data_IF_159852048265
#
_entry.id   IF_159852048265
#
_cell.length_a   1.000
_cell.length_b   1.000
_cell.length_c   1.000
_cell.angle_alpha   90.00
_cell.angle_beta   90.00
_cell.angle_gamma   90.00
#
_symmetry.space_group_name_H-M   'P 1'
#
loop_
_entity.id
_entity.type
_entity.pdbx_description
1 polymer ?
#
# COMPACT_ATOMS: atom_id res chain seq x y z
N UNK A 1 5.41 -5.64 -19.20
CA UNK A 1 6.61 -5.68 -18.23
C UNK A 1 6.77 -3.83 -18.29
N UNK A 2 7.01 -2.91 -16.94
CA UNK A 2 6.75 -1.67 -17.06
C UNK A 2 8.08 -1.86 -15.78
N UNK A 3 8.58 -0.29 -15.73
CA UNK A 3 9.66 0.24 -15.13
C UNK A 3 9.33 1.27 -14.98
N UNK A 4 9.44 1.56 -13.52
CA UNK A 4 9.35 3.20 -12.62
C UNK A 4 10.45 4.04 -12.73
N UNK A 5 10.85 5.11 -13.22
CA UNK A 5 12.21 5.81 -12.57
C UNK A 5 12.44 5.95 -11.49
N UNK A 6 13.60 6.27 -11.31
CA UNK A 6 13.98 6.13 -9.41
C UNK A 6 15.00 7.43 -9.68
N UNK A 7 15.12 8.04 -8.06
CA UNK A 7 16.04 8.70 -7.90
C UNK A 7 17.39 8.20 -7.49
N UNK A 8 18.21 9.06 -7.20
CA UNK A 8 19.57 8.77 -6.70
C UNK A 8 19.34 8.27 -5.15
N UNK A 9 20.76 7.68 -5.20
CA UNK A 9 20.80 7.56 -3.12
C UNK A 9 20.72 8.70 -2.36
N UNK A 10 21.49 9.94 -2.39
CA UNK A 10 21.88 10.72 -1.61
C UNK A 10 20.67 11.11 -0.50
N UNK A 11 20.08 11.76 -2.07
CA UNK A 11 18.22 12.48 -1.16
C UNK A 11 17.64 11.58 -0.56
N UNK A 12 17.46 10.68 -1.10
CA UNK A 12 16.38 9.29 -0.09
C UNK A 12 17.37 8.89 1.30
N UNK A 13 18.40 8.98 1.50
CA UNK A 13 19.46 8.84 2.66
C UNK A 13 18.91 9.93 3.45
N UNK A 14 18.97 11.32 2.92
CA UNK A 14 19.00 12.31 3.68
C UNK A 14 17.28 12.40 4.20
N UNK A 15 16.40 12.13 3.81
CA UNK A 15 14.84 11.99 4.03
C UNK A 15 14.75 11.05 5.48
N UNK A 16 15.39 9.46 4.94
CA UNK A 16 15.35 8.78 5.74
C UNK A 16 15.82 9.32 7.36
N UNK A 17 17.08 9.70 7.49
CA UNK A 17 17.63 10.05 8.38
C UNK A 17 16.87 11.25 9.08
N UNK A 18 16.09 12.48 8.26
CA UNK A 18 15.26 13.26 9.13
C UNK A 18 13.63 12.23 9.45
N UNK A 19 13.62 10.86 9.16
CA UNK A 19 12.47 10.19 9.53
C UNK A 19 12.72 9.72 11.09
N UNK A 20 13.99 9.02 11.31
CA UNK A 20 15.01 8.21 11.91
C UNK A 20 14.81 9.01 13.49
N UNK A 21 14.86 10.41 13.46
CA UNK A 21 15.05 11.44 14.15
C UNK A 21 13.98 11.91 15.45
N UNK A 22 12.91 11.60 14.38
CA UNK A 22 11.59 11.42 14.74
C UNK A 22 11.07 10.03 15.29
N UNK A 23 11.10 9.04 15.41
CA UNK A 23 11.00 7.50 15.68
C UNK A 23 10.05 7.21 14.83
N UNK A 24 9.58 7.50 13.48
CA UNK A 24 8.54 7.04 12.78
C UNK A 24 8.76 6.16 11.77
N UNK A 25 10.18 5.61 11.63
CA UNK A 25 9.97 4.51 10.87
C UNK A 25 10.07 2.80 11.54
N UNK A 26 10.24 2.55 12.32
CA UNK A 26 10.61 1.12 13.10
C UNK A 26 11.28 1.48 14.58
N UNK A 27 10.02 0.65 15.43
CA UNK A 27 11.10 0.77 16.36
C UNK A 27 12.61 0.79 17.51
N UNK A 28 13.18 0.21 16.81
CA UNK A 28 14.57 -0.22 16.80
C UNK A 28 15.70 0.62 16.17
N UNK A 29 15.20 1.74 15.34
CA UNK A 29 15.67 2.45 14.41
C UNK A 29 15.19 3.98 15.35
N UNK A 30 17.37 4.41 15.43
CA UNK A 30 17.31 5.75 16.14
C UNK A 30 18.45 6.27 15.60
N UNK A 31 18.20 7.75 15.74
CA UNK A 31 19.43 8.61 15.41
C UNK A 31 20.82 7.44 15.33
N UNK A 32 21.19 7.23 16.26
CA UNK A 32 23.00 6.54 16.58
C UNK A 32 22.65 5.37 15.33
N UNK A 33 21.92 4.59 15.14
CA UNK A 33 21.83 3.53 14.23
C UNK A 33 22.56 3.88 13.09
N UNK A 34 23.37 2.79 12.95
CA UNK A 34 24.69 2.80 11.65
C UNK A 34 24.30 1.99 10.49
N UNK A 35 24.00 3.23 8.99
CA UNK A 35 23.77 2.20 7.81
C UNK A 35 25.25 1.22 7.75
N UNK A 36 24.43 -0.25 7.62
CA UNK A 36 25.73 -1.42 7.04
C UNK A 36 25.63 -1.04 5.68
N UNK A 37 24.78 -0.98 4.64
CA UNK A 37 24.46 -1.61 3.52
C UNK A 37 22.92 -0.82 2.91
N UNK A 38 23.29 -0.15 1.40
CA UNK A 38 22.27 -0.15 0.56
C UNK A 38 22.52 -0.66 -0.53
N UNK A 39 21.57 -1.09 -0.87
CA UNK A 39 21.25 -1.59 -2.44
C UNK A 39 20.15 -1.32 -3.54
N UNK A 40 20.14 -1.12 -3.94
CA UNK A 40 19.34 -1.39 -5.15
C UNK A 40 18.94 -2.10 -6.41
N UNK A 41 17.32 -2.30 -6.19
CA UNK A 41 17.36 -3.43 -6.96
C UNK A 41 15.71 -3.37 -7.80
N UNK A 42 15.72 -4.20 -9.11
CA UNK A 42 14.35 -3.57 -9.68
C UNK A 42 13.71 -5.23 -9.06
N UNK A 43 12.75 -5.05 -8.32
CA UNK A 43 11.76 -6.26 -7.31
C UNK A 43 10.45 -5.61 -8.54
N UNK A 44 10.19 -7.38 -8.84
CA UNK A 44 8.92 -7.34 -9.64
C UNK A 44 7.58 -7.24 -8.80
N UNK A 45 6.59 -7.08 -9.13
CA UNK A 45 5.36 -6.70 -8.59
C UNK A 45 4.28 -7.07 -9.39
N UNK A 46 2.95 -7.80 -8.99
CA UNK A 46 1.99 -7.28 -9.90
C UNK A 46 1.25 -7.05 -9.63
N UNK A 47 1.07 -5.74 -10.36
CA UNK A 47 -0.03 -4.95 -10.46
C UNK A 47 -1.08 -5.33 -10.79
N UNK A 48 -2.63 -5.44 -9.94
CA UNK A 48 -3.70 -6.13 -10.10
C UNK A 48 -4.87 -4.84 -9.64
N UNK A 49 -5.43 -4.72 -10.65
CA UNK A 49 -6.74 -3.80 -10.50
C UNK A 49 -7.73 -4.54 -10.32
N UNK A 50 -8.42 -4.15 -9.23
CA UNK A 50 -9.91 -5.01 -8.96
C UNK A 50 -10.81 -3.79 -8.67
N UNK A 51 -11.96 -4.29 -8.67
CA UNK A 51 -13.36 -3.97 -8.34
C UNK A 51 -13.73 -4.85 -6.88
N UNK A 52 -14.12 -3.79 -6.26
CA UNK A 52 -15.07 -4.42 -4.96
C UNK A 52 -16.41 -4.14 -4.68
N UNK A 53 -17.29 -4.96 -4.21
CA UNK A 53 -18.55 -4.59 -3.95
C UNK A 53 -18.86 -5.28 -2.96
N UNK A 54 -19.68 -4.97 -1.43
CA UNK A 54 -18.99 -4.98 -0.09
C UNK A 54 -21.14 -4.96 0.21
N UNK A 55 -21.13 -6.24 0.83
CA UNK A 55 -23.18 -5.56 0.95
C UNK A 55 -22.68 -6.67 3.06
N UNK A 56 -23.49 -5.05 3.60
CA UNK A 56 -23.35 -5.01 5.26
C UNK A 56 -24.72 -5.26 5.66
N UNK A 57 -24.78 -5.73 6.96
CA UNK A 57 -25.87 -6.00 7.94
C UNK A 57 -25.53 -5.47 9.02
N UNK A 58 -25.72 -4.71 9.32
CA UNK A 58 -25.08 -3.50 10.32
C UNK A 58 -26.48 -2.50 11.11
N UNK A 59 -26.65 -2.44 12.64
CA UNK A 59 -27.23 -1.92 12.73
C UNK A 59 -27.52 -0.21 12.74
N UNK A 60 -26.42 0.38 12.52
CA UNK A 60 -26.50 2.06 11.65
C UNK A 60 -24.76 2.28 11.36
N UNK A 61 -24.45 3.57 10.98
CA UNK A 61 -23.60 3.83 10.38
C UNK A 61 -22.91 4.79 11.83
N UNK A 62 -21.83 5.05 11.73
CA UNK A 62 -20.90 5.29 12.60
C UNK A 62 -20.36 7.30 12.27
N UNK A 63 -20.76 6.87 10.99
CA UNK A 63 -20.67 8.53 10.76
C UNK A 63 -21.47 9.12 10.21
N UNK A 64 -21.78 10.21 10.75
CA UNK A 64 -23.14 10.99 10.05
C UNK A 64 -22.55 11.49 8.82
N UNK A 65 -23.51 11.68 7.73
CA UNK A 65 -22.67 12.19 6.27
C UNK A 65 -22.42 13.46 5.50
N UNK A 66 -21.59 14.27 6.84
CA UNK A 66 -20.97 15.39 6.77
C UNK A 66 -19.91 15.06 7.39
N UNK A 67 -19.20 14.08 7.48
CA UNK A 67 -17.69 14.19 7.55
C UNK A 67 -17.11 12.85 6.95
N UNK A 68 -17.10 12.74 5.69
CA UNK A 68 -16.76 11.68 4.49
C UNK A 68 -15.79 12.06 4.06
N UNK A 69 -15.35 13.27 4.62
CA UNK A 69 -13.59 14.17 3.90
C UNK A 69 -12.98 13.72 4.63
N UNK A 70 -12.63 13.19 6.22
CA UNK A 70 -11.87 12.77 7.43
C UNK A 70 -11.48 11.28 6.54
N UNK A 71 -12.03 10.39 6.32
CA UNK A 71 -11.86 8.95 6.35
C UNK A 71 -10.94 8.76 5.23
N UNK A 72 -10.49 9.52 4.12
CA UNK A 72 -9.72 10.00 3.34
C UNK A 72 -8.22 9.74 3.82
N UNK A 73 -8.15 11.02 4.61
CA UNK A 73 -7.12 11.20 5.42
C UNK A 73 -6.85 10.06 6.45
N UNK A 74 -7.50 9.05 7.43
CA UNK A 74 -6.88 8.27 7.33
C UNK A 74 -6.15 7.32 7.37
N UNK A 75 -6.86 6.59 5.95
CA UNK A 75 -5.89 5.75 5.02
C UNK A 75 -4.85 6.73 4.32
N UNK A 76 -4.88 7.61 4.20
CA UNK A 76 -3.50 8.43 3.91
C UNK A 76 -2.43 8.54 4.67
N UNK A 77 -2.78 8.72 6.12
CA UNK A 77 -1.77 9.11 7.26
C UNK A 77 -1.52 7.49 7.67
N UNK A 78 -1.89 6.40 7.61
CA UNK A 78 -1.26 5.20 7.83
C UNK A 78 -0.31 5.15 6.79
N UNK A 79 0.05 5.42 5.54
CA UNK A 79 0.98 5.10 4.58
C UNK A 79 1.86 6.35 4.23
N UNK A 80 1.53 7.78 5.06
CA UNK A 80 2.14 9.00 4.70
C UNK A 80 2.70 9.26 6.10
N UNK A 81 3.30 8.70 6.80
CA UNK A 81 3.77 9.70 8.01
C UNK A 81 4.79 10.48 7.50
N UNK A 82 5.64 11.01 6.56
CA UNK A 82 6.56 11.58 5.81
C UNK A 82 5.95 13.00 4.99
N UNK A 83 5.77 14.45 5.64
CA UNK A 83 6.18 15.46 4.93
C UNK A 83 5.20 16.49 5.31
N UNK A 84 4.74 17.12 6.27
CA UNK A 84 4.17 18.17 5.77
C UNK A 84 5.30 19.17 4.68
N UNK A 85 5.21 19.41 3.26
CA UNK A 85 5.63 20.54 2.64
C UNK A 85 5.85 19.36 1.27
N UNK A 86 5.17 20.20 -0.05
CA UNK A 86 5.53 19.96 -1.06
C UNK A 86 4.68 18.69 -1.54
N UNK A 87 3.63 18.53 -2.48
CA UNK A 87 3.11 17.74 -3.51
C UNK A 87 2.82 16.28 -3.13
N UNK A 88 2.59 16.37 -2.13
CA UNK A 88 2.68 14.65 -1.72
C UNK A 88 1.48 13.62 -3.43
N UNK A 89 1.30 12.95 -4.16
CA UNK A 89 1.05 12.05 -5.17
C UNK A 89 -0.06 11.61 -3.35
N UNK A 90 -1.48 11.45 -3.48
CA UNK A 90 -2.10 10.20 -2.85
C UNK A 90 -2.35 10.13 -4.12
N UNK A 91 -1.90 8.76 -4.85
CA UNK A 91 -1.95 8.20 -5.92
C UNK A 91 -3.78 8.14 -6.00
N UNK A 92 -4.17 7.67 -7.02
CA UNK A 92 -5.62 7.58 -7.57
C UNK A 92 -5.69 6.29 -6.88
N UNK A 93 -5.86 6.45 -5.78
CA UNK A 93 -6.90 4.73 -4.92
C UNK A 93 -8.29 5.48 -4.67
N UNK A 94 -8.53 6.33 -4.55
CA UNK A 94 -9.61 6.25 -4.21
C UNK A 94 -10.62 7.96 -4.90
N UNK A 95 -10.85 7.06 -6.19
CA UNK A 95 -12.01 7.74 -7.08
C UNK A 95 -13.05 6.84 -7.53
N UNK A 96 -13.91 7.37 -5.79
CA UNK A 96 -15.50 6.76 -6.76
C UNK A 96 -15.93 5.85 -5.68
N UNK A 97 -16.52 6.57 -4.29
CA UNK A 97 -17.06 6.17 -3.21
C UNK A 97 -18.66 6.60 -3.80
N UNK A 98 -19.19 6.12 -4.52
CA UNK A 98 -20.36 5.77 -5.19
C UNK A 98 -21.01 5.31 -3.44
N UNK A 99 -21.85 6.55 -3.12
CA UNK A 99 -23.05 6.39 -1.50
C UNK A 99 -23.81 5.28 -2.51
N UNK A 100 -24.42 4.19 -2.22
CA UNK A 100 -25.26 3.42 -2.37
C UNK A 100 -26.84 3.81 -1.58
N UNK A 101 -27.55 4.11 -2.29
CA UNK A 101 -28.87 4.37 -1.78
C UNK A 101 -29.55 3.68 -0.43
N UNK A 102 -29.20 4.59 0.66
CA UNK A 102 -30.55 3.95 1.80
C UNK A 102 -32.10 3.52 1.18
N UNK A 103 -32.05 2.07 1.73
CA UNK A 103 -33.42 2.18 1.25
C UNK A 103 -34.05 1.58 2.73
N UNK A 104 -35.29 2.35 2.91
CA UNK A 104 -36.28 2.01 3.72
C UNK A 104 -35.90 1.81 5.19
N UNK A 105 -37.29 3.24 5.98
CA UNK A 105 -37.32 3.16 7.26
C UNK A 105 -37.99 2.08 7.88
N UNK A 106 -38.04 1.41 9.24
CA UNK A 106 -38.66 1.67 10.58
C UNK A 106 -38.38 1.32 11.50
N UNK A 107 -38.49 1.85 12.66
CA UNK A 107 -38.42 2.59 14.12
C UNK A 107 -38.76 0.63 14.65
N UNK A 108 -37.41 0.41 15.36
CA UNK A 108 -37.04 -0.36 16.21
C UNK A 108 -35.92 -1.42 16.03
N UNK A 109 -34.57 -1.70 16.79
CA UNK A 109 -33.69 -2.36 16.47
C UNK A 109 -33.44 -3.18 15.33
N UNK A 110 -33.76 -1.85 14.11
CA UNK A 110 -33.81 -2.56 12.64
C UNK A 110 -32.33 -2.29 12.03
N UNK A 111 -32.13 -3.82 11.36
CA UNK A 111 -31.28 -4.54 10.84
C UNK A 111 -31.13 -3.67 9.34
N UNK A 112 -30.22 -2.64 9.22
CA UNK A 112 -30.46 -2.11 7.93
C UNK A 112 -29.10 -2.51 7.44
N UNK A 113 -29.19 -2.70 5.70
CA UNK A 113 -28.36 -2.98 4.66
C UNK A 113 -28.12 -1.73 4.29
N UNK A 114 -26.69 -2.34 3.69
CA UNK A 114 -25.95 -0.80 3.20
C UNK A 114 -24.91 -1.65 1.97
N UNK A 115 -24.31 -1.12 1.10
CA UNK A 115 -23.50 -1.32 0.09
C UNK A 115 -22.46 -0.18 0.56
N UNK A 116 -21.26 -0.64 -0.12
CA UNK A 116 -20.10 0.01 -0.25
C UNK A 116 -18.99 -0.84 -1.48
N UNK A 117 -18.84 0.45 -2.43
CA UNK A 117 -18.05 -0.05 -3.47
C UNK A 117 -16.47 0.52 -3.38
N UNK A 118 -15.36 -0.05 -4.07
CA UNK A 118 -14.49 0.88 -4.33
C UNK A 118 -13.52 0.12 -5.54
N UNK A 119 -12.79 0.99 -5.88
CA UNK A 119 -11.86 0.21 -7.25
C UNK A 119 -9.84 0.18 -6.39
N UNK A 120 -9.24 -0.70 -6.90
CA UNK A 120 -8.40 -0.78 -5.76
C UNK A 120 -7.12 -1.22 -7.03
N UNK A 121 -5.95 -0.75 -6.87
CA UNK A 121 -4.43 -0.88 -7.42
C UNK A 121 -3.81 -1.50 -6.45
N UNK A 122 -3.48 -3.12 -6.42
CA UNK A 122 -3.21 -3.80 -5.11
C UNK A 122 -1.40 -4.29 -5.91
N UNK A 123 -0.71 -3.84 -5.50
CA UNK A 123 0.86 -4.17 -5.57
C UNK A 123 1.34 -5.60 -5.16
N UNK A 124 1.36 -7.14 -5.61
CA UNK A 124 1.49 -8.08 -5.03
C UNK A 124 3.56 -8.10 -5.58
N UNK A 125 4.09 -8.51 -4.30
CA UNK A 125 5.03 -8.89 -4.45
C UNK A 125 5.32 -10.33 -5.64
N UNK A 126 6.45 -10.52 -6.82
CA UNK A 126 6.26 -11.49 -7.61
C UNK A 126 7.24 -12.26 -7.29
N UNK A 127 7.89 -12.53 -6.30
CA UNK A 127 9.20 -12.73 -5.95
C UNK A 127 8.90 -13.79 -3.91
N UNK A 128 9.12 -14.89 -4.00
CA UNK A 128 8.45 -15.75 -2.47
C UNK A 128 9.16 -15.49 -1.62
N UNK A 129 10.62 -14.86 -1.93
CA UNK A 129 12.07 -14.71 -0.58
C UNK A 129 11.35 -13.18 -0.05
N UNK A 130 10.84 -12.22 -0.92
CA UNK A 130 9.94 -10.90 -0.42
C UNK A 130 8.83 -11.04 -0.26
N UNK A 131 8.28 -12.14 0.09
CA UNK A 131 6.63 -12.17 0.58
C UNK A 131 6.40 -10.79 2.08
N UNK A 132 7.54 -11.30 3.00
CA UNK A 132 7.44 -10.91 4.27
C UNK A 132 7.81 -9.23 3.93
N UNK A 133 7.96 -8.39 2.64
CA UNK A 133 8.09 -7.17 2.43
C UNK A 133 6.86 -6.97 1.11
N UNK A 134 5.82 -7.77 1.64
CA UNK A 134 4.87 -7.34 0.82
C UNK A 134 3.71 -6.09 1.03
N UNK A 135 3.63 -4.70 0.54
CA UNK A 135 3.02 -3.74 0.48
C UNK A 135 1.76 -3.81 1.10
N UNK A 136 1.46 -3.49 2.30
CA UNK A 136 0.12 -3.02 2.52
C UNK A 136 -0.86 -2.22 2.15
N UNK A 137 -0.64 -1.01 2.25
CA UNK A 137 -1.18 0.20 1.87
C UNK A 137 -0.31 1.24 1.22
N UNK A 138 0.48 0.62 0.48
CA UNK A 138 1.55 1.41 0.01
C UNK A 138 1.31 1.16 -1.85
N UNK A 139 1.23 2.43 -2.59
CA UNK A 139 0.85 2.66 -3.93
C UNK A 139 1.70 3.19 -4.42
N UNK A 140 2.56 2.30 -5.62
CA UNK A 140 3.27 3.00 -6.40
C UNK A 140 3.05 4.62 -7.63
N UNK A 141 3.79 5.30 -7.67
CA UNK A 141 3.46 6.45 -8.77
C UNK A 141 3.40 5.61 -10.27
N UNK A 142 2.13 5.23 -10.70
CA UNK A 142 2.09 4.75 -11.59
C UNK A 142 2.64 5.51 -13.23
N UNK A 143 2.29 6.77 -12.86
CA UNK A 143 2.18 8.12 -13.69
C UNK A 143 3.70 8.10 -14.42
N UNK A 144 4.62 7.91 -14.04
CA UNK A 144 6.15 7.72 -14.40
C UNK A 144 6.63 6.19 -14.73
N UNK A 145 5.62 5.94 -15.23
CA UNK A 145 5.63 4.10 -15.58
C UNK A 145 6.60 4.23 -17.21
N UNK A 146 7.60 3.36 -17.80
CA UNK A 146 7.76 3.09 -19.06
C UNK A 146 7.77 2.06 -19.45
N UNK A 147 8.05 1.27 -20.87
CA UNK A 147 8.58 -0.08 -20.91
C UNK A 147 9.78 -0.19 -20.71
N UNK A 148 9.93 -1.44 -20.24
CA UNK A 148 11.46 -1.52 -19.50
C UNK A 148 11.87 -2.65 -20.28
N UNK A 149 13.23 -1.96 -20.61
CA UNK A 149 14.20 -2.28 -21.46
C UNK A 149 15.44 -2.54 -20.57
N UNK A 150 16.24 -3.75 -20.87
CA UNK A 150 17.39 -4.36 -19.70
C UNK A 150 18.66 -3.65 -20.21
N UNK A 151 18.50 -2.98 -21.58
CA UNK A 151 19.31 -1.92 -21.86
C UNK A 151 19.52 -0.51 -21.20
N UNK A 152 18.93 -0.50 -20.60
CA UNK A 152 18.42 0.97 -20.03
C UNK A 152 18.97 0.89 -18.60
N UNK A 153 19.02 -0.51 -17.93
CA UNK A 153 19.20 -0.40 -16.41
C UNK A 153 20.94 -0.19 -16.39
N UNK A 154 21.45 0.75 -15.42
CA UNK A 154 22.13 1.44 -14.73
C UNK A 154 23.22 -0.16 -14.74
N UNK A 155 24.22 -0.66 -14.47
CA UNK A 155 25.17 -1.21 -14.43
C UNK A 155 25.25 -1.66 -12.75
N UNK A 156 25.04 -2.48 -11.94
CA UNK A 156 25.16 -3.04 -10.45
C UNK A 156 23.99 -2.96 -9.94
N UNK A 157 23.36 -2.63 -10.50
CA UNK A 157 21.49 -2.66 -10.34
C UNK A 157 21.17 -4.11 -10.42
N UNK A 158 20.90 -4.57 -9.28
CA UNK A 158 20.30 -6.05 -9.63
C UNK A 158 18.41 -5.96 -10.01
N UNK A 159 18.64 -6.68 -11.03
CA UNK A 159 17.23 -7.34 -11.81
C UNK A 159 16.63 -8.33 -10.63
N UNK A 160 15.91 -8.25 -10.03
CA UNK A 160 14.95 -9.83 -9.73
C UNK A 160 13.95 -10.75 -10.11
N UNK A 161 14.33 -11.38 -10.73
CA UNK A 161 13.11 -12.56 -11.48
C UNK A 161 12.10 -12.86 -10.52
N UNK A 162 10.56 -12.53 -11.16
CA UNK A 162 9.78 -13.48 -10.05
C UNK A 162 9.68 -14.60 -10.33
N UNK A 163 8.79 -15.26 -9.08
CA UNK A 163 9.01 -16.72 -9.00
C UNK A 163 7.38 -16.89 -8.74
N UNK A 164 6.41 -15.78 -8.64
CA UNK A 164 4.89 -15.94 -7.88
C UNK A 164 4.40 -15.62 -9.18
N UNK A 165 3.33 -16.58 -9.81
CA UNK A 165 2.35 -16.30 -11.19
C UNK A 165 1.27 -15.46 -10.61
N UNK A 166 0.62 -15.29 -11.75
CA UNK A 166 -0.09 -14.54 -12.06
C UNK A 166 -1.38 -14.92 -11.49
N UNK A 167 -1.77 -16.36 -11.05
CA UNK A 167 -2.75 -16.78 -10.57
C UNK A 167 -3.03 -16.23 -9.39
N UNK A 168 -1.98 -17.16 -8.53
CA UNK A 168 -1.13 -17.22 -6.83
C UNK A 168 -0.95 -15.05 -6.77
N UNK A 169 -1.33 -14.23 -7.54
CA UNK A 169 -1.22 -12.84 -7.00
C UNK A 169 -2.44 -12.37 -7.46
N UNK A 170 -3.56 -13.02 -7.95
CA UNK A 170 -4.82 -12.43 -8.19
C UNK A 170 -5.60 -12.92 -7.06
N UNK A 171 -5.31 -14.07 -6.56
CA UNK A 171 -5.97 -15.19 -5.13
C UNK A 171 -5.13 -13.86 -4.18
N UNK A 172 -3.98 -13.67 -4.02
CA UNK A 172 -3.31 -12.79 -3.10
C UNK A 172 -4.12 -11.82 -2.60
N UNK A 173 -4.28 -10.68 -3.92
CA UNK A 173 -4.95 -9.54 -4.28
C UNK A 173 -6.50 -9.22 -3.65
N UNK A 174 -6.90 -10.34 -3.97
CA UNK A 174 -8.91 -10.56 -3.72
C UNK A 174 -8.54 -10.74 -2.14
N UNK A 175 -7.64 -11.40 -1.32
CA UNK A 175 -7.66 -11.86 -0.06
C UNK A 175 -7.50 -10.13 0.53
N UNK A 176 -6.36 -9.53 0.15
CA UNK A 176 -6.26 -7.78 0.51
C UNK A 176 -7.26 -6.86 0.17
N UNK A 177 -8.15 -7.06 -1.03
CA UNK A 177 -9.12 -6.23 -1.00
C UNK A 177 -10.36 -6.78 -0.30
N UNK A 178 -10.59 -7.37 -0.01
CA UNK A 178 -11.45 -8.59 1.28
C UNK A 178 -11.18 -7.98 2.23
N UNK A 179 -10.06 -7.68 2.81
CA UNK A 179 -9.74 -7.12 4.01
C UNK A 179 -9.43 -5.81 4.44
N UNK A 180 -9.18 -5.54 3.38
CA UNK A 180 -9.57 -3.65 2.86
C UNK A 180 -10.88 -3.24 3.23
N UNK A 181 -11.22 -3.74 2.54
CA UNK A 181 -12.91 -3.35 2.71
C UNK A 181 -13.91 -4.00 4.05
N UNK A 182 -13.41 -5.35 4.14
CA UNK A 182 -13.81 -5.61 5.89
C UNK A 182 -13.19 -4.54 7.35
N UNK A 183 -12.07 -3.73 6.48
CA UNK A 183 -11.46 -2.76 7.67
C UNK A 183 -11.96 -1.78 7.77
N UNK A 184 -12.31 -1.39 6.45
CA UNK A 184 -13.38 -0.17 5.89
C UNK A 184 -14.46 -0.23 6.99
N UNK A 185 -15.40 -1.00 6.61
CA UNK A 185 -16.56 -1.55 7.02
C UNK A 185 -16.47 -1.59 8.28
N UNK A 186 -15.80 -1.87 9.64
CA UNK A 186 -15.51 -1.95 10.81
C UNK A 186 -15.50 -0.53 10.90
N UNK A 187 -14.75 0.56 9.84
CA UNK A 187 -14.51 1.67 10.78
C UNK A 187 -16.03 2.74 10.62
N UNK A 188 -16.75 2.27 9.63
CA UNK A 188 -17.79 3.11 9.09
C UNK A 188 -19.06 2.73 9.82
N UNK A 189 -19.25 1.38 10.43
CA UNK A 189 -20.60 0.85 10.33
C UNK A 189 -20.63 0.16 12.39
N UNK A 190 -21.47 0.49 13.02
CA UNK A 190 -21.25 -0.13 13.99
C UNK A 190 -22.60 -1.23 14.45
N UNK A 191 -21.84 -2.28 15.23
CA UNK A 191 -22.29 -3.42 15.41
C UNK A 191 -22.88 -4.31 13.78
N UNK A 192 -21.94 -4.76 12.87
CA UNK A 192 -21.81 -5.53 11.75
C UNK A 192 -22.34 -6.81 12.05
N UNK A 193 -23.24 -7.71 11.64
CA UNK A 193 -23.89 -8.51 11.57
C UNK A 193 -23.58 -9.80 10.53
N UNK A 194 -23.61 -8.68 9.28
CA UNK A 194 -22.75 -9.91 8.19
C UNK A 194 -22.37 -9.13 7.15
N UNK A 195 -21.16 -9.07 7.10
CA UNK A 195 -20.46 -8.35 5.76
C UNK A 195 -19.69 -9.87 4.42
N UNK A 196 -20.40 -9.27 3.39
CA UNK A 196 -19.92 -10.33 2.30
C UNK A 196 -19.50 -9.25 1.06
N UNK A 197 -17.88 -9.78 0.49
CA UNK A 197 -17.72 -8.79 -0.07
C UNK A 197 -17.28 -9.41 -1.33
N UNK A 198 -17.19 -8.98 -2.79
CA UNK A 198 -17.57 -9.66 -3.90
C UNK A 198 -16.05 -8.76 -4.84
N UNK A 199 -15.27 -9.63 -5.24
CA UNK A 199 -14.02 -9.01 -5.84
C UNK A 199 -14.04 -9.49 -7.38
N UNK A 200 -14.15 -8.02 -7.79
CA UNK A 200 -13.68 -8.84 -9.43
C UNK A 200 -12.15 -7.97 -9.97
N UNK A 201 -11.51 -9.03 -10.85
CA UNK A 201 -10.26 -8.33 -11.28
C UNK A 201 -10.24 -8.33 -12.37
N UNK A 202 -10.24 -7.14 -12.67
CA UNK A 202 -10.04 -6.13 -14.35
C UNK A 202 -8.75 -6.39 -15.15
N UNK A 203 -7.87 -6.26 -14.64
CA UNK A 203 -6.36 -6.35 -15.33
C UNK A 203 -5.37 -6.49 -13.90
N UNK A 204 -4.50 -7.42 -14.94
CA UNK A 204 -3.21 -7.84 -13.89
C UNK A 204 -1.74 -7.14 -15.28
N UNK A 205 -1.14 -6.79 -14.66
CA UNK A 205 0.42 -6.03 -15.19
C UNK A 205 1.48 -6.75 -14.60
N UNK A 206 2.83 -6.66 -15.13
CA UNK A 206 4.31 -7.06 -14.31
C UNK A 206 4.65 -5.91 -14.19
N UNK A 207 5.36 -5.08 -13.47
CA UNK A 207 6.06 -4.13 -12.92
C UNK A 207 7.18 -4.46 -12.19
N UNK A 208 8.33 -3.87 -12.82
CA UNK A 208 9.61 -3.93 -11.80
C UNK A 208 9.63 -2.32 -11.18
N UNK A 209 9.79 -2.25 -9.86
CA UNK A 209 9.56 -1.40 -9.07
C UNK A 209 11.03 -1.34 -8.87
N UNK A 210 11.72 0.24 -8.62
CA UNK A 210 13.07 0.22 -8.52
C UNK A 210 12.81 0.56 -7.23
N UNK A 211 13.42 -0.37 -6.12
CA UNK A 211 13.54 -0.28 -4.37
C UNK A 211 15.17 -0.18 -4.36
N UNK A 212 15.46 0.61 -2.87
CA UNK A 212 16.24 0.06 -2.20
C UNK A 212 16.25 -0.44 -0.56
N UNK A 213 17.04 -1.08 -0.59
CA UNK A 213 17.37 -2.11 0.81
C UNK A 213 18.20 -1.29 1.56
N UNK A 214 17.98 -1.02 2.61
CA UNK A 214 19.08 0.21 3.53
C UNK A 214 18.88 -0.99 5.01
N UNK A 215 20.08 -1.59 5.09
CA UNK A 215 20.49 -2.03 6.34
C UNK A 215 20.98 -1.60 7.22
N UNK A 216 20.07 -1.16 8.56
CA UNK A 216 20.76 -0.84 9.77
C UNK A 216 21.32 -1.38 10.35
N UNK A 217 22.22 -1.55 11.27
CA UNK A 217 22.60 -1.80 12.86
C UNK A 217 22.69 -0.69 14.16
N UNK A 218 22.09 -1.39 15.09
CA UNK A 218 21.54 -0.55 16.35
C UNK A 218 21.55 -1.34 17.62
N UNK A 219 22.60 -1.57 18.25
CA UNK A 219 22.66 -2.76 19.78
C UNK A 219 22.51 -4.10 19.35
N UNK A 220 22.77 -4.59 18.27
CA UNK A 220 23.06 -6.12 17.63
C UNK A 220 21.68 -6.23 16.71
N UNK A 221 20.87 -5.38 17.09
CA UNK A 221 19.36 -5.42 16.33
C UNK A 221 19.80 -4.44 14.89
N UNK A 222 19.46 -5.74 13.99
CA UNK A 222 18.97 -5.32 12.61
C UNK A 222 17.76 -4.57 11.99
N UNK A 223 17.98 -3.65 11.24
CA UNK A 223 16.46 -3.24 10.75
C UNK A 223 16.64 -3.25 8.99
N UNK A 224 15.54 -3.69 8.29
CA UNK A 224 16.17 -3.71 6.89
C UNK A 224 14.93 -2.52 6.34
N UNK A 225 15.33 -1.73 5.92
CA UNK A 225 13.75 -0.55 5.08
C UNK A 225 13.56 -0.97 3.93
N UNK A 226 12.62 -1.04 3.19
CA UNK A 226 12.26 -1.40 1.90
C UNK A 226 11.99 -0.24 1.57
N UNK A 227 12.51 0.43 0.69
CA UNK A 227 12.43 2.28 0.04
C UNK A 227 11.98 2.03 -1.30
N UNK A 228 10.61 3.13 -1.42
CA UNK A 228 11.05 2.89 -3.39
C UNK A 228 12.05 4.10 -3.65
N UNK A 229 12.26 3.49 -4.11
CA UNK A 229 13.37 4.66 -4.91
C UNK A 229 13.16 5.75 -5.99
N UNK A 230 11.83 5.43 -6.20
CA UNK A 230 11.03 6.58 -7.15
C UNK A 230 10.70 8.09 -6.21
N UNK A 231 9.57 7.36 -5.11
CA UNK A 231 9.41 8.82 -3.89
C UNK A 231 10.12 8.58 -2.91
N UNK A 232 10.74 7.58 -2.46
CA UNK A 232 12.01 8.06 -1.58
C UNK A 232 10.96 7.54 0.03
N UNK A 233 9.77 6.99 -0.34
CA UNK A 233 8.47 6.48 0.73
C UNK A 233 9.31 4.93 1.33
N UNK A 234 8.98 4.98 2.30
CA UNK A 234 9.56 3.67 3.28
C UNK A 234 8.06 2.66 2.50
N UNK A 235 8.43 1.33 1.46
CA UNK A 235 7.24 0.36 1.87
C UNK A 235 6.80 -0.15 2.99
N UNK A 236 8.28 -0.95 3.42
CA UNK A 236 8.21 -1.74 4.46
C UNK A 236 9.71 -1.36 5.33
N UNK A 237 9.50 -2.09 7.09
CA UNK A 237 10.40 -1.97 7.48
C UNK A 237 10.49 -3.04 8.24
N UNK A 238 11.39 -4.23 8.58
CA UNK A 238 11.68 -5.31 9.09
C UNK A 238 12.81 -5.60 10.02
N UNK A 239 12.89 -5.56 11.25
CA UNK A 239 13.63 -6.26 12.31
C UNK A 239 13.96 -7.47 12.11
N UNK A 240 15.44 -7.58 12.30
CA UNK A 240 16.26 -9.39 11.52
C UNK A 240 16.97 -9.37 13.00
#
# INVERSE_FOLDING_TARGET
MLLIKYKEKDPILTEIHGLMDKGLLHRHLQENSTLEEISLSLVPYWLVSASAKTNIVASDMLVETGQIATTAALFGAMGGLGGRRGGGFAGPLLAGALLGSVMGSNQGNARKGFEMGDNYTIPIVALKALTEYQPRSYGFNLGERTFFDVSNVPKGVKILNGDVGDEAAIYQAKALVTQLQSDKAHAQYHMIQSLHTDVDVADIELLHAPTWFARYGHKGVKVVLVIDANSGGVINSIGL
#
